data_IF_019274672878
#
_entry.id   IF_019274672878
#
_cell.length_a   1.000
_cell.length_b   1.000
_cell.length_c   1.000
_cell.angle_alpha   90.00
_cell.angle_beta   90.00
_cell.angle_gamma   90.00
#
_symmetry.space_group_name_H-M   'P 1'
#
loop_
_entity.id
_entity.type
_entity.pdbx_description
1 polymer ?
#
# COMPACT_ATOMS: atom_id res chain seq x y z
N UNK A 1 -1.02 -2.66 12.73
CA UNK A 1 -1.77 -3.87 13.00
C UNK A 1 -0.46 -5.07 13.60
N UNK A 2 0.67 -4.74 12.49
CA UNK A 2 1.34 -6.28 13.18
C UNK A 2 2.08 -5.43 14.28
N UNK A 3 2.56 -4.54 14.57
CA UNK A 3 3.55 -4.47 15.60
C UNK A 3 2.73 -4.84 16.96
N UNK A 4 0.99 -4.73 17.15
CA UNK A 4 -0.02 -5.39 18.25
C UNK A 4 0.71 -6.49 18.32
N UNK A 5 0.70 -7.73 17.21
CA UNK A 5 0.30 -9.02 17.35
C UNK A 5 2.16 -10.17 17.06
N UNK A 6 3.15 -8.40 17.26
CA UNK A 6 4.51 -9.19 17.28
C UNK A 6 4.76 -9.99 16.01
N UNK A 7 4.59 -9.42 14.97
CA UNK A 7 5.12 -10.64 13.76
C UNK A 7 5.97 -9.53 12.83
N UNK A 8 6.89 -10.22 11.82
CA UNK A 8 7.77 -9.33 11.10
C UNK A 8 6.90 -8.79 9.86
N UNK A 9 7.10 -7.79 9.18
CA UNK A 9 6.16 -7.50 7.82
C UNK A 9 7.34 -6.09 7.37
N UNK A 10 7.34 -6.49 6.46
CA UNK A 10 8.69 -5.14 5.26
C UNK A 10 7.35 -4.90 4.36
N UNK A 11 8.09 -3.83 3.80
CA UNK A 11 7.18 -2.72 2.51
C UNK A 11 8.19 -2.95 1.62
N UNK A 12 7.38 -2.92 0.12
CA UNK A 12 8.71 -2.91 -1.09
C UNK A 12 7.87 -2.08 -2.05
N UNK A 13 8.51 -0.93 -2.76
CA UNK A 13 7.73 -0.58 -4.10
C UNK A 13 7.42 -1.46 -5.26
N UNK A 14 6.14 -0.95 -5.68
CA UNK A 14 5.11 -2.20 -6.50
C UNK A 14 6.08 -1.54 -8.23
N UNK A 15 7.12 -0.94 -7.60
CA UNK A 15 7.19 -0.32 -9.32
C UNK A 15 5.95 0.75 -10.41
N UNK A 16 4.89 0.24 -9.61
CA UNK A 16 4.10 1.15 -10.12
C UNK A 16 4.08 2.84 -9.34
N UNK A 17 3.37 3.51 -10.13
CA UNK A 17 3.40 5.06 -9.34
C UNK A 17 1.62 5.55 -9.62
N UNK A 18 1.65 6.19 -8.73
CA UNK A 18 0.41 7.26 -9.17
C UNK A 18 0.48 7.89 -10.29
N UNK A 19 -1.16 7.66 -11.41
CA UNK A 19 -1.07 7.69 -12.97
C UNK A 19 -2.33 8.82 -12.74
N UNK A 20 -2.30 10.22 -13.03
CA UNK A 20 -3.34 11.28 -12.54
C UNK A 20 -4.61 11.37 -13.38
N UNK A 21 -3.89 10.42 -14.61
CA UNK A 21 -5.49 10.35 -15.84
C UNK A 21 -6.02 9.05 -15.63
N UNK A 22 -5.85 8.01 -14.71
CA UNK A 22 -6.41 6.87 -14.74
C UNK A 22 -7.07 6.42 -13.04
N UNK A 23 -6.23 6.67 -12.37
CA UNK A 23 -6.37 7.17 -10.64
C UNK A 23 -7.19 8.46 -10.27
N UNK A 24 -7.72 8.76 -11.05
CA UNK A 24 -9.18 9.90 -10.46
C UNK A 24 -10.08 9.32 -10.20
N UNK A 25 -10.53 8.44 -9.62
CA UNK A 25 -11.68 7.67 -9.54
C UNK A 25 -12.60 8.34 -8.53
N UNK A 26 -13.71 8.12 -9.00
CA UNK A 26 -15.14 9.15 -8.78
C UNK A 26 -15.38 8.10 -6.94
N UNK A 27 -15.32 8.39 -5.86
CA UNK A 27 -15.72 7.85 -4.83
C UNK A 27 -17.15 8.08 -4.77
N UNK A 28 -18.11 7.89 -5.68
CA UNK A 28 -19.32 7.86 -5.73
C UNK A 28 -20.30 7.32 -5.07
N UNK A 29 -21.21 7.31 -3.87
CA UNK A 29 -22.03 6.45 -3.41
C UNK A 29 -20.92 5.72 -2.11
N UNK A 30 -20.17 5.81 -1.81
CA UNK A 30 -19.17 5.31 -0.31
C UNK A 30 -20.12 5.66 0.15
N UNK A 31 -20.65 4.61 1.34
CA UNK A 31 -20.57 5.49 2.67
C UNK A 31 -19.63 5.24 3.66
N UNK A 32 -18.76 6.64 4.36
CA UNK A 32 -17.75 6.58 5.18
C UNK A 32 -18.10 5.51 6.51
N UNK A 33 -17.29 5.02 7.25
CA UNK A 33 -17.41 4.55 8.23
C UNK A 33 -16.78 5.71 9.52
N UNK A 34 -16.15 6.90 9.09
CA UNK A 34 -16.25 7.43 10.33
C UNK A 34 -15.70 8.81 9.51
N UNK A 35 -15.77 10.13 10.38
CA UNK A 35 -15.40 11.71 9.94
C UNK A 35 -13.75 11.33 9.49
N UNK A 36 -13.53 10.53 10.32
CA UNK A 36 -11.81 10.21 9.68
C UNK A 36 -11.65 9.57 8.38
N UNK A 37 -12.45 8.54 8.41
CA UNK A 37 -12.37 7.93 6.41
C UNK A 37 -12.95 8.71 5.55
N UNK A 38 -13.70 9.57 5.97
CA UNK A 38 -14.60 10.43 5.10
C UNK A 38 -13.34 11.48 4.68
N UNK A 39 -12.48 11.80 5.74
CA UNK A 39 -11.63 13.30 5.58
C UNK A 39 -10.18 12.31 4.97
N UNK A 40 -9.30 11.19 5.63
CA UNK A 40 -8.64 10.76 4.75
C UNK A 40 -8.75 10.42 3.18
N UNK A 41 -10.28 10.00 2.57
CA UNK A 41 -10.29 10.16 1.04
C UNK A 41 -10.80 10.93 0.55
N UNK A 42 -11.39 12.43 1.29
CA UNK A 42 -11.36 13.51 0.07
C UNK A 42 -10.28 14.26 0.51
N UNK A 43 -9.17 13.88 1.24
CA UNK A 43 -8.28 14.62 1.09
C UNK A 43 -6.79 13.87 0.20
N UNK A 44 -7.47 12.94 -0.44
CA UNK A 44 -6.45 12.51 -1.83
C UNK A 44 -6.51 13.40 -2.69
N UNK A 45 -5.52 14.04 -3.80
CA UNK A 45 -5.54 14.24 -4.63
C UNK A 45 -4.88 13.90 -6.05
N UNK A 46 -5.08 13.51 -6.53
CA UNK A 46 -4.13 12.45 -7.81
C UNK A 46 -3.41 13.59 -8.38
N UNK A 47 -3.44 14.85 -9.04
CA UNK A 47 -2.55 15.62 -9.63
C UNK A 47 -1.55 15.99 -8.37
N UNK A 48 -1.88 16.08 -6.91
CA UNK A 48 -0.64 16.48 -5.91
C UNK A 48 -0.24 14.92 -5.46
N UNK A 49 -0.19 14.02 -5.86
CA UNK A 49 0.29 12.74 -5.82
C UNK A 49 0.62 11.81 -6.92
N UNK A 50 0.84 12.78 -8.17
CA UNK A 50 0.95 12.15 -9.40
C UNK A 50 2.66 11.59 -9.16
N UNK A 51 2.64 10.51 -9.61
CA UNK A 51 4.25 10.23 -9.65
C UNK A 51 4.78 9.36 -8.48
N UNK A 52 3.83 9.68 -7.65
CA UNK A 52 4.12 9.04 -6.21
C UNK A 52 4.41 7.26 -6.08
N UNK A 53 5.09 6.80 -5.29
CA UNK A 53 5.07 5.51 -5.86
C UNK A 53 4.10 4.27 -4.80
N UNK A 54 3.70 3.46 -5.18
CA UNK A 54 2.50 2.62 -4.80
C UNK A 54 3.50 1.69 -3.48
N UNK A 55 3.13 1.30 -2.26
CA UNK A 55 4.32 0.20 -1.79
C UNK A 55 2.91 -0.89 -1.01
N UNK A 56 3.54 -2.04 -1.25
CA UNK A 56 2.81 -3.33 -0.54
C UNK A 56 3.50 -3.22 0.62
N UNK A 57 2.51 -4.22 1.59
CA UNK A 57 3.29 -4.40 2.42
C UNK A 57 3.42 -6.42 3.04
N UNK A 58 3.83 -6.93 3.10
CA UNK A 58 4.30 -8.63 3.15
C UNK A 58 4.60 -8.54 4.94
N UNK A 59 3.80 -9.62 5.83
CA UNK A 59 3.83 -9.70 6.61
C UNK A 59 3.98 -11.63 6.93
N UNK A 60 4.81 -11.84 7.67
CA UNK A 60 4.92 -13.58 8.19
C UNK A 60 4.27 -13.92 9.59
N UNK A 61 4.72 -14.94 10.00
CA UNK A 61 4.41 -15.40 11.23
C UNK A 61 5.32 -14.95 12.26
N UNK A 62 4.99 -15.35 13.52
CA UNK A 62 6.70 -14.69 14.42
C UNK A 62 7.63 -15.41 14.00
N UNK A 63 8.50 -14.94 14.34
CA UNK A 63 9.72 -15.28 14.14
C UNK A 63 10.56 -15.71 12.54
N UNK A 64 9.69 -15.07 11.87
CA UNK A 64 9.78 -15.89 10.09
C UNK A 64 10.44 -14.76 9.20
N UNK A 65 10.92 -13.34 9.80
CA UNK A 65 11.80 -12.73 9.61
C UNK A 65 12.52 -12.86 7.96
N UNK A 66 13.71 -14.00 7.72
CA UNK A 66 14.38 -14.55 6.70
C UNK A 66 12.69 -14.91 5.53
N UNK A 67 11.71 -15.74 6.06
CA UNK A 67 10.79 -16.17 4.70
C UNK A 67 10.47 -14.08 4.37
N UNK A 68 10.16 -13.40 5.37
CA UNK A 68 9.46 -12.28 4.46
C UNK A 68 10.35 -11.78 3.87
N UNK A 69 11.92 -11.95 4.34
CA UNK A 69 12.75 -10.74 3.81
C UNK A 69 12.79 -11.42 2.21
N UNK A 70 12.59 -13.22 1.88
CA UNK A 70 12.42 -14.14 0.80
C UNK A 70 11.46 -13.82 -0.12
N UNK A 71 10.47 -13.13 0.23
CA UNK A 71 9.65 -13.34 -0.39
C UNK A 71 9.10 -11.58 -0.89
N UNK A 72 9.58 -10.35 -0.15
CA UNK A 72 10.00 -9.25 -0.44
C UNK A 72 10.68 -9.27 -1.73
N UNK A 73 12.00 -10.51 -1.56
CA UNK A 73 12.90 -10.52 -3.11
C UNK A 73 12.01 -10.83 -4.23
N UNK A 74 11.58 -11.92 -4.01
CA UNK A 74 10.82 -12.90 -4.87
C UNK A 74 9.57 -12.02 -5.78
N UNK A 75 8.88 -11.73 -4.95
CA UNK A 75 8.33 -10.11 -5.13
C UNK A 75 8.69 -9.11 -6.24
N UNK A 76 9.34 -8.51 -5.45
CA UNK A 76 10.53 -7.49 -5.95
C UNK A 76 10.95 -7.67 -7.41
N UNK A 77 11.57 -8.97 -7.52
CA UNK A 77 12.05 -9.34 -9.17
C UNK A 77 10.44 -9.26 -10.12
N UNK A 78 9.03 -9.86 -9.43
CA UNK A 78 7.95 -10.05 -10.35
C UNK A 78 7.75 -8.84 -10.86
N UNK A 79 7.24 -7.76 -9.96
CA UNK A 79 6.90 -6.48 -10.19
C UNK A 79 7.60 -5.36 -10.10
N UNK A 80 8.68 -5.75 -10.86
CA UNK A 80 9.99 -4.95 -11.02
C UNK A 80 10.89 -5.48 -12.67
N UNK A 81 10.33 -6.21 -13.11
CA UNK A 81 10.57 -6.59 -14.47
C UNK A 81 10.40 -5.78 -15.36
#
# INVERSE_FOLDING_TARGET
MYNIVDVPAGVFPTGLKVDSEVDDLKDDGREYLSEMDEMVATAYDTKIMAGAPLGLQVAGGRWEDEKVMKALGMISEVVHM
#
